data_IF_512095451962
#
_entry.id   IF_512095451962
#
_cell.length_a   1.000
_cell.length_b   1.000
_cell.length_c   1.000
_cell.angle_alpha   90.00
_cell.angle_beta   90.00
_cell.angle_gamma   90.00
#
_symmetry.space_group_name_H-M   'P 1'
#
loop_
_entity.id
_entity.type
_entity.pdbx_description
1 polymer ?
#
# COMPACT_ATOMS: atom_id res chain seq x y z
N UNK A 1 28.37 19.32 -2.49
CA UNK A 1 27.64 19.16 -1.91
C UNK A 1 26.18 20.03 -2.20
N UNK A 2 25.04 19.55 -2.92
CA UNK A 2 24.05 20.36 -2.79
C UNK A 2 23.48 20.41 -1.63
N UNK A 3 22.96 21.22 -0.80
CA UNK A 3 22.42 22.01 -0.02
C UNK A 3 21.05 21.87 -0.08
N UNK A 4 20.69 20.47 0.21
CA UNK A 4 18.67 20.39 0.08
C UNK A 4 18.24 21.36 0.76
N UNK A 5 17.29 22.05 0.31
CA UNK A 5 16.38 22.95 1.15
C UNK A 5 15.50 22.41 2.13
N UNK A 6 15.75 23.02 3.37
CA UNK A 6 14.48 22.93 4.28
C UNK A 6 13.79 23.10 3.93
N UNK A 7 12.18 22.23 4.65
CA UNK A 7 11.10 22.73 5.37
C UNK A 7 11.00 23.54 6.02
N UNK A 8 10.86 24.49 6.17
CA UNK A 8 10.40 25.19 7.62
C UNK A 8 9.84 24.74 9.02
N UNK A 9 8.88 23.96 8.51
CA UNK A 9 7.38 23.07 9.64
C UNK A 9 7.36 22.34 9.02
N UNK A 10 7.75 20.47 9.58
CA UNK A 10 8.00 19.64 9.15
C UNK A 10 6.83 19.03 9.81
N UNK A 11 5.58 18.31 9.12
CA UNK A 11 4.73 17.47 10.70
C UNK A 11 5.20 15.93 10.05
N UNK A 12 5.57 15.48 11.12
CA UNK A 12 6.09 13.84 11.43
C UNK A 12 5.27 12.71 11.59
N UNK A 13 4.78 11.61 11.12
CA UNK A 13 4.49 10.11 10.95
C UNK A 13 5.09 9.57 11.59
N UNK A 14 4.73 8.55 12.05
CA UNK A 14 5.21 7.71 12.61
C UNK A 14 6.00 6.49 11.26
N UNK A 15 5.73 6.35 10.43
CA UNK A 15 7.17 6.10 9.33
C UNK A 15 8.00 6.51 9.05
N UNK A 16 7.89 7.74 9.21
CA UNK A 16 9.86 8.70 9.49
C UNK A 16 10.01 8.36 10.31
N UNK A 17 9.62 7.57 11.72
CA UNK A 17 10.04 7.74 13.16
C UNK A 17 10.51 5.52 12.46
N UNK A 18 10.29 4.72 11.77
CA UNK A 18 10.10 3.85 11.96
C UNK A 18 11.37 3.34 11.03
N UNK A 19 11.32 4.57 9.72
CA UNK A 19 12.82 4.21 8.91
C UNK A 19 13.84 4.77 8.93
N UNK A 20 13.44 5.36 10.60
CA UNK A 20 14.99 6.25 11.04
C UNK A 20 15.14 7.35 10.08
N UNK A 21 14.43 8.22 10.21
CA UNK A 21 14.89 9.12 8.62
C UNK A 21 15.31 10.58 9.59
N UNK A 22 16.90 10.73 8.43
CA UNK A 22 17.34 12.17 8.82
C UNK A 22 16.66 13.60 9.30
N UNK A 23 15.51 13.61 9.96
CA UNK A 23 14.07 14.54 9.97
C UNK A 23 15.21 15.86 10.08
N UNK A 24 16.63 15.83 10.90
CA UNK A 24 17.13 17.19 10.77
C UNK A 24 17.38 17.88 9.44
N UNK A 25 17.78 17.25 8.32
CA UNK A 25 18.01 17.22 7.16
C UNK A 25 17.23 17.48 6.71
N UNK A 26 15.78 16.97 6.96
CA UNK A 26 14.39 17.35 5.77
C UNK A 26 13.88 18.64 6.33
N UNK A 27 14.02 19.26 7.97
CA UNK A 27 13.00 20.34 8.28
C UNK A 27 13.91 20.93 9.44
N UNK A 28 13.45 22.44 9.63
CA UNK A 28 14.04 22.92 10.76
C UNK A 28 13.28 23.00 11.68
N UNK A 29 11.63 22.76 11.73
CA UNK A 29 11.35 23.28 12.76
C UNK A 29 10.53 21.62 12.61
N UNK A 30 10.31 20.56 13.84
CA UNK A 30 9.56 19.73 13.22
C UNK A 30 8.33 19.21 14.38
N UNK A 31 7.73 18.83 14.25
CA UNK A 31 5.99 18.76 14.90
C UNK A 31 5.53 17.31 14.72
N UNK A 32 5.14 17.04 15.93
CA UNK A 32 4.35 15.78 15.93
C UNK A 32 3.04 15.67 17.23
N UNK A 33 2.25 14.70 16.77
CA UNK A 33 1.15 14.34 18.01
C UNK A 33 2.06 13.17 18.96
N UNK A 34 1.28 13.54 20.19
CA UNK A 34 1.87 12.33 21.31
C UNK A 34 1.11 11.18 21.09
N UNK A 35 0.02 10.69 20.49
CA UNK A 35 -0.52 9.95 20.08
C UNK A 35 0.32 9.06 18.84
N UNK A 36 0.97 9.79 18.31
CA UNK A 36 2.49 9.13 16.85
C UNK A 36 3.14 8.08 17.66
N UNK A 37 3.78 8.89 18.41
CA UNK A 37 4.56 8.24 19.55
C UNK A 37 4.51 7.13 20.71
N UNK A 38 3.23 7.32 20.65
CA UNK A 38 2.48 6.17 21.84
C UNK A 38 1.65 4.88 20.95
N UNK A 39 1.40 5.02 19.76
CA UNK A 39 1.46 4.30 18.79
C UNK A 39 2.17 2.97 18.54
N UNK A 40 3.63 3.73 18.26
CA UNK A 40 4.73 2.65 18.33
C UNK A 40 5.47 2.04 19.06
N UNK A 41 5.36 0.56 18.75
CA UNK A 41 5.26 -0.97 19.22
C UNK A 41 6.61 -0.98 19.33
N UNK A 42 7.36 -0.76 18.43
CA UNK A 42 8.67 -1.29 17.87
C UNK A 42 9.64 -1.28 18.92
N UNK A 43 10.61 -2.21 19.10
CA UNK A 43 11.60 -2.17 20.41
C UNK A 43 12.39 -1.28 19.64
N UNK A 44 13.36 -1.14 18.63
CA UNK A 44 14.30 -1.09 18.12
C UNK A 44 13.90 0.35 17.65
N UNK A 45 13.06 1.23 17.36
CA UNK A 45 12.49 2.83 17.39
C UNK A 45 11.95 3.14 18.48
N UNK A 46 11.52 2.18 19.59
CA UNK A 46 11.16 3.40 20.49
C UNK A 46 12.88 3.77 21.28
N UNK A 47 13.76 2.66 21.21
CA UNK A 47 15.28 3.15 21.73
C UNK A 47 15.77 4.24 20.79
N UNK A 48 15.57 4.09 19.48
CA UNK A 48 16.38 5.31 18.91
C UNK A 48 15.36 6.57 19.02
N UNK A 49 14.13 6.91 19.82
CA UNK A 49 13.27 8.10 19.74
C UNK A 49 13.62 8.60 21.23
N UNK A 50 14.64 8.02 22.19
CA UNK A 50 15.56 8.24 23.40
C UNK A 50 16.32 8.78 23.07
N UNK A 51 17.06 8.61 21.91
CA UNK A 51 18.54 9.50 21.60
C UNK A 51 17.95 9.69 20.11
N UNK A 52 17.39 11.01 20.06
CA UNK A 52 17.31 11.83 18.72
C UNK A 52 18.52 12.81 18.96
N UNK A 53 19.02 13.25 17.60
CA UNK A 53 19.84 14.50 17.40
C UNK A 53 19.37 16.12 17.86
N UNK A 54 18.03 16.04 17.50
CA UNK A 54 16.94 17.12 17.58
C UNK A 54 15.90 17.46 18.15
N UNK A 55 15.19 18.39 18.85
CA UNK A 55 13.88 18.18 19.80
C UNK A 55 12.77 18.38 18.48
N UNK A 56 11.60 17.65 19.04
CA UNK A 56 10.22 17.47 18.75
C UNK A 56 9.49 18.35 19.42
N UNK A 57 8.84 19.00 18.61
CA UNK A 57 7.31 19.77 19.30
C UNK A 57 6.25 19.17 18.99
N UNK A 58 5.80 18.70 20.29
CA UNK A 58 4.45 18.43 20.53
C UNK A 58 3.41 19.38 20.24
N UNK A 59 2.45 19.22 19.31
CA UNK A 59 1.45 20.21 18.94
C UNK A 59 0.09 19.44 18.93
N UNK A 60 -0.94 19.96 19.38
CA UNK A 60 -2.24 19.44 19.42
C UNK A 60 -2.71 20.03 18.44
N UNK A 61 -3.85 19.13 17.42
CA UNK A 61 -4.90 20.23 16.59
C UNK A 61 -5.82 20.13 17.57
N UNK A 62 -6.58 21.11 16.97
CA UNK A 62 -8.46 21.59 16.72
C UNK A 62 -9.32 20.61 16.82
N UNK A 63 -10.24 20.45 17.53
CA UNK A 63 -11.34 19.58 17.05
C UNK A 63 -11.79 19.99 15.79
N UNK A 64 -11.98 21.09 15.30
CA UNK A 64 -12.62 21.81 14.17
C UNK A 64 -11.71 21.35 13.02
N UNK A 65 -10.88 21.70 13.37
CA UNK A 65 -9.54 21.32 11.98
C UNK A 65 -9.42 19.34 11.88
N UNK A 66 -10.00 18.73 13.21
CA UNK A 66 -10.22 16.95 12.85
C UNK A 66 -11.45 16.91 12.46
N UNK A 67 -12.37 17.71 12.37
CA UNK A 67 -13.86 17.72 11.54
C UNK A 67 -13.78 18.03 10.30
N UNK A 68 -13.03 19.02 9.94
CA UNK A 68 -12.75 19.20 8.71
C UNK A 68 -11.90 18.22 7.84
N UNK A 69 -10.97 17.72 8.62
CA UNK A 69 -10.20 16.49 7.58
C UNK A 69 -11.20 15.38 7.64
N UNK A 70 -11.85 14.90 9.10
CA UNK A 70 -12.52 13.90 8.50
C UNK A 70 -13.65 14.00 7.64
N UNK A 71 -14.51 15.09 7.14
CA UNK A 71 -15.47 15.39 6.35
C UNK A 71 -14.65 15.43 4.77
N UNK A 72 -13.33 16.10 4.73
CA UNK A 72 -12.96 16.06 3.46
C UNK A 72 -12.16 14.81 2.89
N UNK A 73 -11.80 13.57 3.53
CA UNK A 73 -11.47 12.33 3.64
C UNK A 73 -12.97 11.31 3.68
N UNK A 74 -13.95 11.81 3.72
CA UNK A 74 -15.40 10.93 3.32
C UNK A 74 -15.05 11.14 1.95
N UNK A 75 -15.19 12.85 1.45
CA UNK A 75 -15.27 12.58 0.00
C UNK A 75 -14.10 12.08 -0.88
N UNK A 76 -12.74 12.26 -0.19
CA UNK A 76 -12.26 11.21 -0.90
C UNK A 76 -11.81 10.24 -1.04
N UNK A 77 -13.35 9.11 0.04
CA UNK A 77 -13.27 7.87 -0.23
C UNK A 77 -11.61 6.88 0.78
N UNK A 78 -10.98 7.75 0.67
CA UNK A 78 -10.13 7.72 2.05
C UNK A 78 -10.19 7.44 3.42
N UNK A 79 -11.51 7.72 4.17
CA UNK A 79 -11.58 7.77 5.39
C UNK A 79 -11.60 6.25 5.99
N UNK A 80 -12.01 4.76 5.29
CA UNK A 80 -11.87 3.66 5.62
C UNK A 80 -10.53 3.26 5.76
N UNK A 81 -9.70 4.16 5.26
CA UNK A 81 -8.30 3.27 5.49
C UNK A 81 -7.01 4.19 6.69
N UNK A 82 -7.57 5.67 6.70
CA UNK A 82 -6.81 6.08 7.87
C UNK A 82 -7.27 6.16 8.94
N UNK A 83 -6.23 6.32 10.10
CA UNK A 83 -6.55 5.78 11.51
C UNK A 83 -7.03 7.00 12.15
N UNK A 84 -7.39 7.01 13.32
CA UNK A 84 -7.66 8.31 14.34
C UNK A 84 -6.33 8.92 14.17
N UNK A 85 -5.20 8.51 14.51
CA UNK A 85 -4.42 9.38 14.79
C UNK A 85 -3.85 10.11 13.46
N UNK A 86 -4.17 8.75 12.11
CA UNK A 86 -4.03 9.81 11.11
C UNK A 86 -4.52 11.26 10.65
N UNK A 87 -5.77 11.05 11.27
CA UNK A 87 -6.59 11.84 10.77
C UNK A 87 -6.18 13.18 11.99
N UNK A 88 -5.71 12.93 13.27
CA UNK A 88 -5.35 13.63 13.95
C UNK A 88 -4.30 14.36 13.09
N UNK A 89 -3.31 13.49 12.38
CA UNK A 89 -2.02 14.70 11.82
C UNK A 89 -2.14 15.05 10.96
N UNK A 90 -3.22 15.05 10.16
CA UNK A 90 -3.38 16.03 8.91
C UNK A 90 -4.07 17.46 9.66
N UNK A 91 -5.14 16.63 10.89
CA UNK A 91 -5.22 17.81 11.16
C UNK A 91 -4.38 19.06 11.91
N UNK A 92 -3.49 18.83 12.09
CA UNK A 92 -2.17 18.92 12.88
C UNK A 92 -1.94 19.80 11.44
N UNK A 93 -1.55 19.56 10.36
CA UNK A 93 -1.15 20.49 9.16
C UNK A 93 -2.08 21.24 8.59
N UNK A 94 -3.21 21.00 8.81
CA UNK A 94 -4.07 21.99 8.20
C UNK A 94 -4.06 22.97 9.27
N UNK A 95 -4.33 22.73 10.48
CA UNK A 95 -3.91 23.99 11.67
C UNK A 95 -2.92 24.61 11.45
N UNK A 96 -1.24 23.74 11.05
CA UNK A 96 -0.20 25.09 11.04
C UNK A 96 -0.15 26.04 9.73
N UNK A 97 -0.76 24.82 8.53
CA UNK A 97 -1.14 25.80 7.19
C UNK A 97 -2.12 26.93 7.34
N UNK A 98 -2.93 26.99 8.32
CA UNK A 98 -4.06 28.08 8.60
C UNK A 98 -3.56 29.10 9.36
N UNK A 99 -1.91 29.22 10.20
CA UNK A 99 -1.60 29.63 11.32
C UNK A 99 -0.59 30.60 10.12
N UNK A 100 0.03 30.04 9.44
CA UNK A 100 1.24 30.42 8.70
C UNK A 100 0.70 31.53 7.43
N UNK A 101 0.04 30.15 6.49
CA UNK A 101 -0.10 30.34 5.44
C UNK A 101 -1.93 31.46 5.03
N UNK A 102 -2.34 31.03 6.12
CA UNK A 102 -3.40 32.11 6.44
C UNK A 102 -4.94 30.92 5.77
N UNK A 103 -4.75 29.99 5.12
CA UNK A 103 -5.05 28.52 4.65
C UNK A 103 -5.82 29.11 3.10
N UNK A 104 -4.42 29.94 1.99
CA UNK A 104 -4.86 29.97 1.01
C UNK A 104 -4.60 29.10 0.03
N UNK A 105 -3.85 28.01 0.56
CA UNK A 105 -3.90 26.68 -0.60
C UNK A 105 -4.69 25.61 -0.14
N UNK A 106 -5.69 25.86 0.41
CA UNK A 106 -6.41 24.67 1.14
C UNK A 106 -7.56 24.85 0.37
N UNK A 107 -7.83 23.96 -0.21
CA UNK A 107 -9.23 23.49 -0.66
C UNK A 107 -10.13 22.78 0.03
N UNK A 108 -11.52 23.46 -0.14
CA UNK A 108 -12.41 23.63 0.67
C UNK A 108 -13.58 21.99 0.92
N UNK A 109 -12.97 21.79 -0.75
CA UNK A 109 -13.69 19.78 -1.51
C UNK A 109 -12.53 19.53 -2.65
N UNK A 110 -12.63 18.44 -2.32
CA UNK A 110 -12.09 17.67 -3.36
C UNK A 110 -12.28 18.14 -4.37
N UNK A 111 -11.56 18.64 -5.86
CA UNK A 111 -12.14 18.77 -6.99
C UNK A 111 -11.52 17.21 -7.55
N UNK A 112 -12.10 15.88 -7.24
CA UNK A 112 -12.37 14.85 -8.28
C UNK A 112 -12.29 15.04 -9.97
N UNK A 113 -11.14 15.62 -10.05
CA UNK A 113 -11.65 15.12 -11.74
C UNK A 113 -10.82 13.69 -12.31
N UNK A 114 -12.09 13.32 -13.35
CA UNK A 114 -11.58 11.81 -13.38
C UNK A 114 -10.91 11.74 -14.79
N UNK A 115 -9.67 11.65 -15.25
CA UNK A 115 -9.33 11.25 -16.26
C UNK A 115 -9.58 9.95 -17.10
N UNK A 116 -10.50 10.02 -18.42
CA UNK A 116 -10.53 9.08 -19.37
C UNK A 116 -9.43 8.01 -19.84
N UNK A 117 -9.65 6.69 -19.33
CA UNK A 117 -8.40 6.09 -19.81
C UNK A 117 -8.70 5.77 -21.63
N UNK A 118 -7.47 5.97 -21.96
CA UNK A 118 -7.78 5.12 -23.33
C UNK A 118 -8.26 3.86 -23.98
N UNK A 119 -9.22 3.77 -24.14
CA UNK A 119 -9.67 2.75 -24.70
C UNK A 119 -11.47 2.54 -23.82
N UNK A 120 -12.34 3.34 -23.79
CA UNK A 120 -13.83 3.34 -24.26
C UNK A 120 -14.76 4.62 -24.66
N UNK A 121 -15.19 4.13 -25.53
CA UNK A 121 -16.63 5.14 -25.72
C UNK A 121 -17.79 4.79 -24.98
N UNK A 122 -17.36 4.50 -23.56
CA UNK A 122 -18.35 4.55 -22.11
C UNK A 122 -17.83 5.43 -21.16
N UNK A 123 -18.16 6.66 -21.32
CA UNK A 123 -17.70 7.68 -20.21
C UNK A 123 -18.68 6.96 -18.95
N UNK A 124 -19.41 6.71 -19.33
CA UNK A 124 -20.65 6.24 -18.35
C UNK A 124 -20.41 5.37 -17.02
N UNK A 125 -19.67 4.53 -17.11
CA UNK A 125 -18.93 3.65 -16.75
C UNK A 125 -18.19 3.86 -15.30
N UNK A 126 -17.44 4.27 -15.48
CA UNK A 126 -15.98 4.75 -14.87
C UNK A 126 -16.48 5.86 -13.52
N UNK A 127 -17.88 6.92 -14.13
CA UNK A 127 -18.28 7.22 -13.27
C UNK A 127 -18.97 6.97 -12.01
N UNK A 128 -19.68 5.97 -12.33
CA UNK A 128 -20.62 5.19 -11.64
C UNK A 128 -19.90 4.50 -10.25
N UNK A 129 -18.59 3.83 -11.09
CA UNK A 129 -17.97 3.22 -9.89
C UNK A 129 -16.75 4.25 -8.84
N UNK A 130 -16.88 5.17 -9.10
CA UNK A 130 -15.90 6.63 -8.40
C UNK A 130 -17.15 7.18 -7.39
N UNK A 131 -18.73 7.33 -7.63
CA UNK A 131 -19.28 8.01 -6.63
C UNK A 131 -19.90 6.88 -5.71
N UNK A 132 -19.60 5.46 -6.11
CA UNK A 132 -19.16 4.16 -4.92
C UNK A 132 -18.37 4.41 -4.08
N UNK A 133 -17.35 4.93 -4.37
CA UNK A 133 -16.15 5.24 -3.27
C UNK A 133 -16.21 6.70 -2.56
N UNK A 134 -17.15 7.53 -2.55
CA UNK A 134 -17.60 8.44 -1.76
C UNK A 134 -17.37 9.93 -2.45
N UNK A 135 -16.85 9.87 -3.56
CA UNK A 135 -15.89 10.88 -4.98
C UNK A 135 -17.65 11.68 -5.25
N UNK A 136 -18.09 12.47 -4.79
CA UNK A 136 -19.04 13.66 -5.52
C UNK A 136 -18.87 14.05 -6.83
N UNK A 137 -19.54 13.06 -7.38
CA UNK A 137 -19.06 13.55 -8.99
C UNK A 137 -20.38 14.84 -9.33
N UNK A 138 -21.31 15.36 -8.28
CA UNK A 138 -22.12 16.14 -9.51
C UNK A 138 -21.92 17.30 -9.64
N UNK A 139 -20.66 17.56 -9.15
CA UNK A 139 -20.01 18.97 -9.55
C UNK A 139 -18.59 18.73 -10.03
N UNK A 140 -18.62 17.83 -10.52
CA UNK A 140 -16.62 17.38 -10.85
C UNK A 140 -16.75 17.62 -12.57
N UNK A 141 -16.02 18.66 -13.20
CA UNK A 141 -15.97 18.57 -14.39
C UNK A 141 -15.28 18.12 -15.69
N UNK A 142 -15.62 17.08 -16.29
CA UNK A 142 -15.58 16.56 -17.00
C UNK A 142 -14.77 17.01 -18.28
N UNK A 143 -13.39 17.29 -17.67
CA UNK A 143 -12.91 17.88 -18.56
C UNK A 143 -12.25 17.15 -19.79
N UNK A 144 -12.43 17.39 -21.35
CA UNK A 144 -12.01 16.73 -22.33
C UNK A 144 -10.57 17.21 -22.35
N UNK A 145 -9.90 16.39 -22.11
CA UNK A 145 -8.24 16.45 -21.96
C UNK A 145 -7.89 16.10 -23.59
N UNK A 146 -7.16 17.17 -24.14
CA UNK A 146 -6.07 16.61 -25.33
C UNK A 146 -4.74 16.04 -24.97
N UNK A 147 -4.29 14.98 -25.51
CA UNK A 147 -3.69 14.13 -25.72
C UNK A 147 -2.44 14.83 -24.61
N UNK A 148 -2.50 14.30 -23.75
CA UNK A 148 -0.99 14.20 -23.03
C UNK A 148 0.15 13.04 -23.14
N UNK A 149 0.73 13.08 -23.90
CA UNK A 149 1.81 12.40 -24.56
C UNK A 149 1.93 11.02 -23.45
N UNK A 150 0.99 9.74 -24.10
CA UNK A 150 2.05 8.46 -23.04
C UNK A 150 3.31 8.50 -23.29
N UNK A 151 3.99 9.31 -22.50
CA UNK A 151 5.40 8.52 -22.36
C UNK A 151 5.63 7.35 -22.16
N UNK A 152 5.86 6.42 -22.91
CA UNK A 152 5.41 5.18 -23.51
C UNK A 152 6.64 4.53 -21.82
N UNK A 153 6.10 3.98 -20.60
CA UNK A 153 7.01 3.47 -20.25
C UNK A 153 8.61 2.78 -21.24
N UNK A 154 9.59 2.90 -21.27
CA UNK A 154 10.49 2.83 -22.15
C UNK A 154 10.53 1.30 -21.19
N UNK A 155 10.44 0.06 -22.63
CA UNK A 155 10.65 -1.21 -21.94
C UNK A 155 12.32 -0.89 -21.60
N UNK A 156 12.57 -1.15 -19.96
CA UNK A 156 13.92 -1.22 -19.76
C UNK A 156 14.52 -2.12 -20.22
N UNK A 157 15.63 -1.98 -21.12
CA UNK A 157 16.51 -3.10 -21.70
C UNK A 157 16.98 -4.23 -20.39
N UNK A 158 16.31 -5.25 -20.70
CA UNK A 158 16.30 -6.33 -20.14
C UNK A 158 17.81 -6.93 -19.81
N UNK A 159 18.61 -6.13 -20.42
CA UNK A 159 19.93 -6.57 -20.04
C UNK A 159 21.07 -5.51 -19.46
N UNK A 160 20.73 -5.12 -18.28
CA UNK A 160 21.70 -4.18 -17.06
C UNK A 160 22.19 -5.15 -16.23
N UNK A 161 22.96 -5.55 -15.60
CA UNK A 161 23.56 -6.40 -14.56
C UNK A 161 23.33 -5.01 -13.54
N UNK A 162 23.08 -5.61 -12.22
CA UNK A 162 22.80 -4.90 -10.50
C UNK A 162 24.30 -4.72 -10.35
N UNK A 163 24.97 -3.87 -11.03
CA UNK A 163 26.65 -2.98 -10.25
C UNK A 163 25.78 -2.68 -8.84
N UNK A 164 27.32 -2.72 -7.73
CA UNK A 164 27.49 -1.52 -6.92
C UNK A 164 27.42 -0.15 -7.11
N UNK A 165 27.65 0.54 -8.63
CA UNK A 165 27.63 1.80 -8.50
C UNK A 165 25.81 1.78 -8.95
N UNK A 166 25.42 1.11 -10.42
CA UNK A 166 24.50 1.39 -10.71
C UNK A 166 22.84 1.06 -9.73
N UNK A 167 23.06 0.78 -8.19
CA UNK A 167 21.87 -0.03 -7.33
C UNK A 167 21.31 1.50 -6.31
N UNK A 168 21.89 1.87 -6.95
CA UNK A 168 21.37 3.30 -6.21
C UNK A 168 20.40 3.94 -7.34
N UNK A 169 21.04 4.30 -8.64
CA UNK A 169 19.73 4.26 -9.76
C UNK A 169 18.68 3.41 -9.91
N UNK A 170 19.40 2.17 -10.46
CA UNK A 170 18.29 1.55 -10.44
C UNK A 170 17.06 1.19 -9.59
N UNK A 171 17.49 1.69 -7.88
CA UNK A 171 16.79 1.41 -6.83
C UNK A 171 15.43 2.88 -6.91
N UNK A 172 16.00 3.79 -7.63
CA UNK A 172 15.24 4.95 -7.87
C UNK A 172 14.41 4.46 -8.82
N UNK A 173 14.97 4.31 -9.97
CA UNK A 173 14.24 4.28 -11.21
C UNK A 173 12.78 2.81 -10.79
N UNK A 174 13.20 1.97 -9.76
CA UNK A 174 11.97 0.74 -9.76
C UNK A 174 11.30 1.52 -8.61
N UNK A 175 11.19 2.25 -7.29
CA UNK A 175 11.01 3.25 -6.59
C UNK A 175 9.62 4.11 -7.51
N UNK A 176 9.99 4.44 -8.81
CA UNK A 176 9.34 5.33 -9.72
C UNK A 176 9.35 6.38 -9.31
N UNK A 177 10.35 7.14 -8.85
CA UNK A 177 10.62 8.45 -8.65
C UNK A 177 11.15 8.51 -10.15
N UNK A 178 10.05 9.70 -10.35
CA UNK A 178 9.91 10.99 -11.58
C UNK A 178 11.05 12.18 -11.09
N UNK A 179 11.97 12.18 -11.69
CA UNK A 179 13.13 13.62 -11.65
C UNK A 179 12.11 14.10 -12.63
N UNK A 180 11.61 15.47 -12.71
CA UNK A 180 11.08 16.21 -13.65
C UNK A 180 12.11 16.88 -13.99
N UNK A 181 13.19 16.93 -15.17
CA UNK A 181 13.99 17.94 -15.55
C UNK A 181 13.83 18.99 -15.56
N UNK A 182 12.45 19.45 -15.37
CA UNK A 182 12.31 20.22 -16.40
C UNK A 182 11.30 20.78 -15.19
N UNK A 183 12.10 22.57 -14.83
CA UNK A 183 11.60 23.44 -13.85
C UNK A 183 12.07 23.15 -12.53
N UNK A 184 13.01 24.36 -12.73
CA UNK A 184 13.68 24.87 -11.80
C UNK A 184 12.83 25.69 -10.93
N UNK A 185 12.04 25.28 -10.75
CA UNK A 185 10.49 25.53 -9.51
C UNK A 185 11.07 25.57 -7.87
N UNK A 186 11.89 26.19 -7.61
CA UNK A 186 12.37 26.41 -6.23
C UNK A 186 11.23 26.79 -5.30
N UNK A 187 10.33 25.75 -5.38
CA UNK A 187 9.39 25.97 -4.47
C UNK A 187 9.94 25.59 -2.49
N UNK A 188 10.50 26.66 -2.05
CA UNK A 188 10.29 27.39 -0.77
C UNK A 188 9.34 26.92 0.17
N UNK A 189 9.38 25.23 0.32
CA UNK A 189 8.44 25.02 1.38
C UNK A 189 8.13 25.01 2.83
N UNK A 190 7.25 25.86 3.03
CA UNK A 190 6.75 26.53 4.15
C UNK A 190 6.57 25.41 5.07
N UNK A 191 5.53 24.63 4.63
CA UNK A 191 4.82 23.71 5.41
C UNK A 191 4.96 22.36 4.75
N UNK A 192 4.84 21.04 5.12
CA UNK A 192 4.98 19.88 4.75
C UNK A 192 4.82 18.71 5.87
N UNK A 193 4.08 17.74 5.52
CA UNK A 193 3.92 16.34 6.38
C UNK A 193 4.72 15.56 5.66
N UNK A 194 5.90 14.46 6.36
CA UNK A 194 6.64 13.52 5.68
C UNK A 194 5.50 12.15 6.42
N UNK A 195 5.02 11.37 5.12
CA UNK A 195 4.41 10.33 5.56
C UNK A 195 4.60 9.24 4.60
N UNK A 196 4.68 8.19 4.83
CA UNK A 196 4.73 6.85 3.71
C UNK A 196 3.92 6.19 3.47
N UNK A 197 2.53 6.65 3.96
CA UNK A 197 1.26 6.16 3.63
C UNK A 197 0.67 6.21 2.50
N UNK A 198 -0.09 5.93 1.31
CA UNK A 198 -0.61 6.54 0.20
C UNK A 198 -2.07 7.34 0.60
N UNK A 199 -2.88 6.47 1.88
CA UNK A 199 -3.99 7.11 1.83
C UNK A 199 -4.12 8.21 2.87
N UNK A 200 -2.89 8.71 3.37
CA UNK A 200 -2.45 10.16 4.09
C UNK A 200 -1.95 11.22 3.35
N UNK A 201 -1.06 10.61 1.84
CA UNK A 201 -0.58 11.20 0.69
C UNK A 201 -1.55 11.84 -0.07
N UNK A 202 -2.70 11.15 -0.20
CA UNK A 202 -3.68 11.10 -1.14
C UNK A 202 -4.39 12.71 -0.45
N UNK A 203 -5.27 12.16 0.56
CA UNK A 203 -5.71 13.55 1.41
C UNK A 203 -4.83 14.96 1.78
N UNK A 204 -3.69 14.69 1.38
CA UNK A 204 -3.11 15.63 1.87
C UNK A 204 -2.97 16.19 0.45
N UNK A 205 -2.44 15.65 -0.36
CA UNK A 205 -2.64 16.48 -2.02
C UNK A 205 -4.09 16.77 -2.24
N UNK A 206 -4.66 16.23 -2.17
CA UNK A 206 -5.96 17.03 -2.64
C UNK A 206 -6.38 17.92 -1.61
N UNK A 207 -6.24 18.29 -0.40
CA UNK A 207 -5.95 19.37 0.06
C UNK A 207 -5.25 20.50 -0.02
N UNK A 208 -4.66 20.13 -0.83
CA UNK A 208 -3.37 21.37 -1.53
C UNK A 208 -2.64 21.28 -0.27
N UNK A 209 -2.05 20.58 0.37
CA UNK A 209 -0.66 20.25 1.41
C UNK A 209 0.44 19.57 0.69
N UNK A 210 1.09 19.81 1.01
CA UNK A 210 2.43 19.49 0.53
C UNK A 210 2.77 18.19 1.34
N UNK A 211 3.29 17.35 0.66
CA UNK A 211 3.41 16.09 1.37
C UNK A 211 5.40 15.68 0.62
N UNK A 212 6.57 15.41 1.51
CA UNK A 212 7.83 14.91 1.41
C UNK A 212 8.21 13.33 2.03
N UNK A 213 8.64 12.49 0.84
CA UNK A 213 9.00 11.41 1.07
C UNK A 213 9.35 10.82 2.16
N UNK A 214 9.41 10.21 3.17
CA UNK A 214 10.42 10.07 4.19
C UNK A 214 11.37 9.39 3.94
N UNK A 215 11.88 9.10 2.56
CA UNK A 215 12.95 7.87 2.20
C UNK A 215 14.15 9.23 1.75
N UNK A 216 13.77 9.98 1.77
CA UNK A 216 14.72 10.83 0.44
C UNK A 216 14.32 12.57 0.66
N UNK A 217 13.75 12.82 1.68
CA UNK A 217 13.36 14.22 1.91
C UNK A 217 12.54 15.00 0.81
N UNK A 218 12.46 14.26 -0.50
CA UNK A 218 12.11 14.68 -1.65
C UNK A 218 10.21 15.37 -1.72
N UNK A 219 9.77 16.40 -2.45
CA UNK A 219 8.63 17.08 -2.67
C UNK A 219 7.30 15.46 -3.73
N UNK A 220 6.80 15.22 -3.07
CA UNK A 220 5.35 14.14 -3.75
C UNK A 220 4.59 14.92 -4.68
N UNK A 221 4.65 15.53 -5.93
CA UNK A 221 4.37 15.72 -7.02
C UNK A 221 3.09 15.26 -7.42
N UNK A 222 2.96 14.11 -7.53
CA UNK A 222 2.39 12.80 -7.89
C UNK A 222 2.87 11.48 -7.15
N UNK A 223 1.54 10.69 -6.90
CA UNK A 223 1.04 9.34 -6.16
C UNK A 223 0.77 8.67 -7.29
N UNK A 224 1.29 7.61 -7.06
CA UNK A 224 0.41 6.09 -7.87
C UNK A 224 0.66 5.13 -6.59
N UNK A 225 -1.11 4.47 -6.55
CA UNK A 225 -1.60 3.65 -5.65
C UNK A 225 -2.41 2.86 -6.27
N UNK A 226 -2.19 1.68 -5.69
CA UNK A 226 -2.96 0.45 -6.30
C UNK A 226 -4.35 0.18 -5.56
N UNK A 227 -5.31 -0.16 -6.01
CA UNK A 227 -6.90 -0.12 -5.75
C UNK A 227 -6.85 -1.67 -6.05
N UNK A 228 -7.78 -2.09 -5.16
CA UNK A 228 -8.79 -3.68 -6.60
C UNK A 228 -9.97 -3.24 -6.62
N UNK A 229 -10.24 -3.16 -8.02
CA UNK A 229 -11.34 -3.25 -8.84
C UNK A 229 -11.79 -4.91 -9.16
N UNK A 230 -13.36 -5.02 -8.94
CA UNK A 230 -13.94 -6.22 -9.39
C UNK A 230 -14.35 -5.96 -10.96
N UNK A 231 -13.82 -6.96 -11.57
CA UNK A 231 -13.91 -7.38 -13.20
C UNK A 231 -15.43 -7.45 -12.89
N UNK A 232 -16.31 -8.21 -11.99
CA UNK A 232 -17.52 -9.06 -12.79
C UNK A 232 -18.57 -7.91 -12.08
N UNK A 233 -18.84 -6.62 -11.00
CA UNK A 233 -19.31 -5.80 -10.83
C UNK A 233 -18.85 -4.49 -10.55
N UNK A 234 -17.31 -3.96 -11.48
CA UNK A 234 -17.27 -2.75 -11.81
C UNK A 234 -16.57 -2.09 -9.98
N UNK A 235 -16.86 -2.42 -9.05
CA UNK A 235 -16.82 -1.70 -7.81
C UNK A 235 -15.48 -1.82 -7.54
N UNK A 236 -14.88 -0.82 -6.67
CA UNK A 236 -13.77 -0.52 -6.11
C UNK A 236 -14.14 -0.86 -4.62
N UNK A 237 -12.93 -2.23 -4.13
CA UNK A 237 -12.89 -2.61 -2.96
C UNK A 237 -12.70 -1.67 -1.93
N UNK A 238 -12.76 -1.47 -0.98
CA UNK A 238 -11.77 -0.34 0.05
C UNK A 238 -10.22 -0.97 0.62
N UNK A 239 -10.51 -2.42 0.71
CA UNK A 239 -8.84 -3.21 1.57
C UNK A 239 -8.52 -3.69 0.23
N UNK A 240 -6.94 -3.60 0.27
CA UNK A 240 -5.97 -4.54 -0.66
C UNK A 240 -5.95 -5.55 -0.56
N UNK A 241 -6.16 -6.22 0.77
CA UNK A 241 -5.85 -7.48 1.44
C UNK A 241 -7.12 -8.40 1.12
N UNK A 242 -8.17 -8.18 0.90
CA UNK A 242 -9.33 -9.31 0.29
C UNK A 242 -8.85 -10.08 -0.84
N UNK A 243 -9.39 -11.05 -0.71
CA UNK A 243 -9.66 -12.33 -2.06
C UNK A 243 -11.18 -12.44 -2.66
N UNK A 244 -12.03 -11.95 -1.82
CA UNK A 244 -12.98 -11.67 -2.53
C UNK A 244 -13.75 -10.10 -2.53
N UNK A 245 -14.77 -10.50 -3.94
CA UNK A 245 -15.19 -8.64 -3.54
C UNK A 245 -16.06 -8.57 -2.32
N UNK A 246 -16.51 -7.37 -2.19
CA UNK A 246 -16.91 -7.00 -0.50
C UNK A 246 -18.56 -6.70 -0.91
N UNK A 247 -18.41 -6.39 -1.91
CA UNK A 247 -20.65 -5.71 -2.67
C UNK A 247 -20.86 -7.15 -3.39
N UNK A 248 -20.32 -8.04 -4.63
CA UNK A 248 -20.71 -9.17 -5.06
C UNK A 248 -20.00 -10.61 -4.45
N UNK A 249 -19.14 -10.69 -3.25
CA UNK A 249 -19.20 -12.12 -2.52
C UNK A 249 -17.98 -12.59 -3.62
N UNK A 250 -17.78 -12.38 -5.07
CA UNK A 250 -17.06 -13.58 -6.06
C UNK A 250 -15.49 -13.23 -5.65
N UNK A 251 -14.72 -14.45 -5.73
CA UNK A 251 -13.49 -14.90 -5.80
C UNK A 251 -12.92 -14.40 -6.87
N UNK A 252 -11.81 -14.14 -6.88
CA UNK A 252 -11.04 -14.13 -7.83
C UNK A 252 -11.36 -12.75 -8.87
N UNK A 253 -12.50 -12.46 -8.36
CA UNK A 253 -12.75 -11.38 -9.50
C UNK A 253 -11.95 -9.94 -9.16
N UNK A 254 -10.88 -9.54 -8.04
CA UNK A 254 -10.65 -8.06 -7.91
C UNK A 254 -9.24 -8.52 -8.79
N UNK A 255 -9.00 -7.28 -9.25
CA UNK A 255 -7.72 -6.88 -10.45
C UNK A 255 -6.81 -5.59 -9.99
N UNK A 256 -5.85 -5.81 -9.48
CA UNK A 256 -4.79 -4.89 -9.32
C UNK A 256 -5.03 -3.49 -10.13
N UNK A 257 -5.49 -2.51 -9.68
CA UNK A 257 -5.42 -1.41 -10.82
C UNK A 257 -5.02 -0.26 -10.37
N UNK A 258 -3.60 0.42 -10.93
CA UNK A 258 -3.04 1.72 -10.64
C UNK A 258 -4.43 3.30 -10.69
N UNK A 259 -3.94 3.49 -9.86
CA UNK A 259 -4.50 5.41 -9.72
C UNK A 259 -3.33 6.02 -9.56
N UNK A 260 -3.30 6.73 -10.30
CA UNK A 260 -2.56 8.26 -10.09
C UNK A 260 -3.25 9.40 -10.01
N UNK A 261 -2.89 10.14 -8.91
CA UNK A 261 -3.34 11.69 -8.09
C UNK A 261 -2.23 12.50 -8.74
N UNK A 262 -2.65 13.69 -9.13
CA UNK A 262 -1.72 15.28 -9.36
C UNK A 262 -1.83 15.56 -8.42
N UNK A 263 -0.96 16.77 -8.24
CA UNK A 263 -1.06 17.96 -7.20
C UNK A 263 -2.29 18.96 -7.36
N UNK A 264 -3.06 18.88 -8.79
CA UNK A 264 -3.84 19.46 -9.13
C UNK A 264 -5.28 18.83 -8.10
N UNK A 265 -5.09 17.61 -8.11
CA UNK A 265 -6.44 16.84 -7.71
C UNK A 265 -7.24 15.88 -8.64
N UNK A 266 -6.61 15.97 -9.74
CA UNK A 266 -7.02 14.83 -11.13
C UNK A 266 -6.72 13.81 -10.88
N UNK A 267 -7.46 12.76 -10.44
CA UNK A 267 -7.32 11.03 -10.91
C UNK A 267 -7.60 10.62 -11.63
N UNK A 268 -6.49 9.87 -12.32
CA UNK A 268 -6.44 9.04 -13.10
C UNK A 268 -6.21 7.68 -12.75
N UNK A 269 -7.33 6.71 -13.30
CA UNK A 269 -7.08 5.62 -13.08
C UNK A 269 -6.76 4.84 -14.39
N UNK A 270 -6.00 3.92 -14.27
CA UNK A 270 -5.21 3.33 -15.54
C UNK A 270 -5.39 1.08 -15.45
N UNK A 271 -6.66 1.64 -16.43
CA UNK A 271 -7.32 0.10 -16.76
C UNK A 271 -6.78 -0.25 -18.04
N UNK A 272 -5.66 -0.99 -18.13
CA UNK A 272 -5.46 -1.48 -19.24
C UNK A 272 -6.55 -2.56 -20.01
N UNK A 273 -7.67 -2.11 -20.88
CA UNK A 273 -9.03 -3.26 -21.21
C UNK A 273 -8.10 -4.06 -22.43
N UNK A 274 -7.03 -3.65 -23.34
CA UNK A 274 -6.40 -4.73 -24.39
C UNK A 274 -6.31 -6.06 -23.61
N UNK A 275 -5.89 -6.71 -22.63
CA UNK A 275 -5.31 -7.86 -21.53
C UNK A 275 -6.99 -8.35 -20.89
N UNK A 276 -7.47 -9.11 -22.10
CA UNK A 276 -8.53 -9.72 -21.91
C UNK A 276 -8.66 -10.59 -20.20
N UNK A 277 -9.62 -11.15 -19.66
CA UNK A 277 -9.98 -12.16 -18.71
C UNK A 277 -9.93 -13.36 -18.78
N UNK A 278 -9.07 -13.78 -18.15
CA UNK A 278 -8.95 -15.35 -18.40
C UNK A 278 -9.92 -16.47 -17.68
N UNK A 279 -10.55 -16.87 -18.51
CA UNK A 279 -11.92 -17.74 -17.80
C UNK A 279 -11.09 -19.04 -17.32
N UNK A 280 -9.94 -19.43 -18.02
CA UNK A 280 -9.49 -20.58 -17.79
C UNK A 280 -9.25 -21.36 -16.50
N UNK A 281 -9.39 -22.18 -16.07
CA UNK A 281 -9.44 -23.13 -14.44
C UNK A 281 -10.54 -22.71 -14.03
N UNK A 282 -11.48 -21.71 -14.23
CA UNK A 282 -12.11 -21.10 -13.27
C UNK A 282 -13.77 -22.11 -12.73
N UNK A 283 -13.82 -22.85 -14.05
CA UNK A 283 -14.53 -24.28 -14.22
C UNK A 283 -14.41 -25.25 -13.83
N UNK A 284 -14.39 -25.89 -12.52
CA UNK A 284 -14.00 -27.39 -12.52
C UNK A 284 -14.86 -28.14 -11.39
N UNK A 285 -14.58 -29.54 -11.23
CA UNK A 285 -15.92 -30.23 -10.37
C UNK A 285 -15.37 -30.24 -8.71
N UNK A 286 -15.96 -29.73 -8.21
CA UNK A 286 -15.77 -29.67 -6.38
C UNK A 286 -15.72 -30.75 -5.79
N UNK A 287 -14.81 -31.14 -4.50
CA UNK A 287 -15.63 -32.29 -3.84
C UNK A 287 -16.59 -31.97 -3.21
N UNK A 288 -17.16 -33.33 -2.49
CA UNK A 288 -18.59 -33.19 -1.61
C UNK A 288 -18.36 -32.26 -0.11
N UNK A 289 -18.62 -31.46 0.43
CA UNK A 289 -18.42 -30.54 1.20
C UNK A 289 -17.96 -31.82 2.88
N UNK A 290 -17.29 -31.74 3.68
CA UNK A 290 -16.83 -32.60 4.35
C UNK A 290 -16.97 -31.94 5.81
N UNK A 291 -17.31 -32.15 6.74
CA UNK A 291 -17.42 -31.60 8.16
C UNK A 291 -16.49 -32.28 9.33
N UNK A 292 -15.97 -32.07 10.50
CA UNK A 292 -15.02 -31.90 11.58
C UNK A 292 -13.67 -31.63 11.26
N UNK A 293 -12.92 -31.75 12.25
CA UNK A 293 -11.82 -31.09 12.91
C UNK A 293 -10.74 -31.33 12.18
N UNK A 294 -10.64 -32.01 11.20
CA UNK A 294 -9.88 -32.49 9.99
C UNK A 294 -10.27 -32.02 8.24
N UNK A 295 -11.27 -31.63 8.48
CA UNK A 295 -11.98 -31.55 6.82
C UNK A 295 -11.26 -30.14 6.34
N UNK A 296 -11.10 -30.61 4.79
CA UNK A 296 -9.97 -29.39 4.43
C UNK A 296 -10.83 -29.42 2.90
N UNK A 297 -12.08 -28.37 3.17
CA UNK A 297 -12.94 -27.74 1.90
C UNK A 297 -12.55 -26.24 1.26
N UNK A 298 -12.30 -26.46 -0.01
CA UNK A 298 -11.77 -25.25 -0.80
C UNK A 298 -12.69 -24.12 -0.36
N UNK A 299 -11.71 -23.09 -0.18
CA UNK A 299 -12.71 -21.63 0.05
C UNK A 299 -13.60 -20.70 -1.03
N UNK A 300 -14.96 -20.65 -0.85
CA UNK A 300 -15.76 -19.90 -1.48
C UNK A 300 -16.55 -18.88 -1.16
N UNK A 301 -16.05 -18.91 -0.21
CA UNK A 301 -16.81 -17.37 0.38
C UNK A 301 -15.46 -16.84 1.41
N UNK A 302 -15.68 -15.34 1.91
CA UNK A 302 -14.72 -14.75 2.87
C UNK A 302 -15.17 -15.38 4.35
N UNK A 303 -16.88 -16.02 4.44
CA UNK A 303 -17.01 -15.79 6.20
C UNK A 303 -16.74 -17.10 6.24
N UNK A 304 -16.32 -18.43 5.19
CA UNK A 304 -16.07 -19.49 5.56
C UNK A 304 -15.35 -20.00 6.95
N UNK A 305 -16.15 -20.65 7.59
CA UNK A 305 -15.62 -21.69 8.62
C UNK A 305 -14.73 -22.48 8.22
N UNK A 306 -13.35 -22.16 9.02
CA UNK A 306 -12.26 -23.38 8.46
C UNK A 306 -11.96 -23.57 10.25
N UNK A 307 -11.79 -25.09 10.14
CA UNK A 307 -11.31 -25.72 11.16
C UNK A 307 -9.40 -25.25 12.06
N UNK A 308 -9.46 -25.26 13.13
CA UNK A 308 -8.44 -24.56 13.82
C UNK A 308 -6.90 -25.85 13.58
N UNK A 309 -6.35 -25.48 12.04
CA UNK A 309 -5.40 -26.37 12.15
C UNK A 309 -3.46 -25.84 12.14
N UNK A 310 -3.57 -25.32 13.27
CA UNK A 310 -2.40 -23.78 13.36
C UNK A 310 -1.11 -25.30 13.30
N UNK A 311 0.29 -24.71 13.24
CA UNK A 311 1.72 -25.07 13.26
C UNK A 311 1.79 -25.14 14.72
N UNK A 312 2.47 -26.15 15.28
CA UNK A 312 3.46 -25.59 16.74
C UNK A 312 3.73 -24.29 17.12
N UNK A 313 4.22 -24.18 18.06
CA UNK A 313 4.70 -23.21 18.51
C UNK A 313 6.28 -22.90 18.05
N UNK A 314 7.25 -23.79 18.29
CA UNK A 314 8.18 -24.36 18.05
C UNK A 314 9.07 -24.09 16.42
N UNK A 315 7.84 -24.73 15.96
CA UNK A 315 7.95 -24.47 14.22
C UNK A 315 7.85 -23.00 13.56
N UNK A 316 7.25 -22.56 14.40
CA UNK A 316 6.79 -21.04 13.61
C UNK A 316 8.01 -19.99 14.72
N UNK A 317 8.14 -20.03 15.69
CA UNK A 317 9.68 -19.35 16.54
C UNK A 317 11.01 -19.87 15.60
N UNK A 318 11.12 -21.08 15.28
CA UNK A 318 12.13 -21.43 15.00
C UNK A 318 12.24 -21.07 13.35
N UNK A 319 11.48 -20.57 12.88
CA UNK A 319 11.69 -20.24 11.24
C UNK A 319 11.44 -18.59 11.87
N UNK A 320 10.96 -17.38 12.89
CA UNK A 320 11.22 -16.27 12.69
C UNK A 320 12.73 -16.20 13.37
N UNK A 321 13.25 -16.93 13.49
CA UNK A 321 14.97 -16.67 14.13
C UNK A 321 15.47 -16.76 13.34
N UNK A 322 15.45 -17.58 11.98
CA UNK A 322 16.39 -17.43 11.08
C UNK A 322 15.60 -16.74 9.57
N UNK A 323 14.83 -15.90 9.93
CA UNK A 323 14.99 -14.86 8.61
C UNK A 323 16.32 -13.85 8.68
N UNK A 324 16.59 -13.33 7.05
CA UNK A 324 17.74 -12.94 6.96
C UNK A 324 17.86 -11.75 7.96
N UNK A 325 16.86 -11.12 8.45
CA UNK A 325 17.08 -9.54 9.21
C UNK A 325 17.91 -10.14 10.38
N UNK A 326 16.99 -11.32 10.78
CA UNK A 326 17.27 -11.77 12.19
C UNK A 326 18.45 -12.29 12.49
N UNK A 327 19.29 -13.21 11.79
CA UNK A 327 20.67 -13.89 11.34
C UNK A 327 21.53 -12.91 11.39
N UNK A 328 21.32 -11.87 10.59
CA UNK A 328 22.50 -10.88 10.89
C UNK A 328 22.77 -9.92 12.01
N UNK A 329 21.25 -10.21 12.59
CA UNK A 329 21.55 -9.35 13.82
C UNK A 329 22.14 -9.95 15.20
N UNK A 330 21.42 -11.27 15.39
CA UNK A 330 21.55 -12.38 16.61
C UNK A 330 22.82 -12.46 16.45
N UNK A 331 23.60 -12.07 17.77
CA UNK A 331 24.74 -12.48 17.82
C UNK A 331 24.92 -14.28 18.09
N UNK A 332 23.73 -14.58 19.01
CA UNK A 332 23.53 -16.32 19.30
C UNK A 332 23.09 -17.21 18.05
N UNK A 333 23.34 -16.69 16.47
CA UNK A 333 23.10 -17.50 15.40
C UNK A 333 24.38 -17.65 15.36
N UNK A 334 25.85 -17.60 15.48
CA UNK A 334 26.96 -18.13 15.58
C UNK A 334 27.38 -19.39 16.48
N UNK A 335 26.91 -18.84 17.46
CA UNK A 335 26.87 -20.33 18.45
C UNK A 335 25.89 -21.31 18.21
N UNK A 336 25.08 -21.22 17.18
CA UNK A 336 24.22 -22.47 17.06
C UNK A 336 25.04 -23.76 16.43
N UNK A 337 24.71 -24.54 16.67
CA UNK A 337 25.08 -26.17 16.00
C UNK A 337 24.70 -26.18 14.73
N UNK A 338 23.46 -25.67 14.41
CA UNK A 338 22.94 -26.21 12.97
C UNK A 338 22.53 -24.79 12.61
N UNK A 339 23.00 -24.18 10.99
CA UNK A 339 22.67 -22.95 10.39
C UNK A 339 21.41 -23.33 9.85
N UNK A 340 20.40 -24.33 9.82
CA UNK A 340 19.29 -24.06 9.28
C UNK A 340 18.34 -24.61 10.53
N UNK A 341 17.24 -24.31 9.98
CA UNK A 341 15.62 -24.18 10.91
C UNK A 341 15.47 -25.80 10.78
N UNK A 342 15.59 -26.45 12.36
CA UNK A 342 15.08 -27.31 12.58
C UNK A 342 13.64 -27.59 11.85
N UNK A 343 12.86 -28.65 11.51
CA UNK A 343 11.59 -28.57 11.12
C UNK A 343 11.09 -29.67 11.85
N UNK A 344 9.48 -28.86 12.46
CA UNK A 344 8.91 -29.85 13.66
C UNK A 344 7.90 -31.33 12.68
N UNK A 345 9.13 -31.77 13.10
CA UNK A 345 8.60 -33.49 12.66
C UNK A 345 7.34 -34.34 13.40
N UNK A 346 7.79 -33.81 15.08
CA UNK A 346 6.78 -34.81 16.07
C UNK A 346 5.35 -34.31 16.36
N UNK A 347 5.13 -33.04 16.33
CA UNK A 347 4.05 -32.63 16.70
C UNK A 347 2.65 -33.49 15.69
N UNK A 348 2.13 -33.36 16.72
CA UNK A 348 0.11 -33.56 15.95
C UNK A 348 0.19 -32.65 14.78
N UNK A 349 0.37 -31.69 14.79
CA UNK A 349 0.23 -30.70 13.76
C UNK A 349 1.14 -31.36 12.39
N UNK A 350 2.28 -31.32 12.54
CA UNK A 350 3.26 -31.98 11.67
C UNK A 350 3.09 -32.90 10.45
N UNK A 351 2.24 -33.63 11.31
CA UNK A 351 1.51 -34.80 10.59
C UNK A 351 0.45 -34.80 9.73
N UNK A 352 -0.60 -33.86 10.28
CA UNK A 352 -2.16 -33.25 9.77
C UNK A 352 -2.09 -32.45 8.94
N UNK A 353 -1.14 -31.41 9.26
CA UNK A 353 -1.16 -30.33 8.14
C UNK A 353 -0.89 -30.48 6.31
N UNK A 354 -1.52 -30.11 5.85
CA UNK A 354 -1.46 -30.42 4.23
C UNK A 354 -0.21 -29.73 3.64
N UNK A 355 0.74 -30.02 2.88
CA UNK A 355 1.63 -28.82 2.55
C UNK A 355 1.00 -27.96 1.45
N UNK A 356 0.90 -26.43 1.34
CA UNK A 356 0.49 -25.40 1.03
C UNK A 356 1.20 -26.41 -0.75
N UNK A 357 -0.06 -26.37 -1.59
CA UNK A 357 0.95 -26.18 -3.00
C UNK A 357 0.31 -25.36 -3.77
N UNK A 358 1.33 -25.12 -4.18
CA UNK A 358 1.23 -24.10 -5.73
C UNK A 358 -0.29 -24.09 -6.40
N UNK A 359 -0.86 -22.90 -6.49
CA UNK A 359 -2.37 -22.98 -7.28
C UNK A 359 -1.97 -22.98 -8.76
N UNK A 360 -2.37 -24.06 -9.15
CA UNK A 360 -2.43 -24.61 -10.59
C UNK A 360 -3.49 -24.55 -11.07
N UNK A 361 -3.81 -24.19 -12.25
CA UNK A 361 -5.37 -24.70 -12.98
C UNK A 361 -5.70 -26.27 -12.36
N UNK A 362 -6.81 -26.15 -11.76
CA UNK A 362 -7.29 -27.63 -11.50
C UNK A 362 -7.35 -28.79 -12.79
N UNK A 363 -7.56 -28.07 -14.10
CA UNK A 363 -7.95 -28.90 -15.03
C UNK A 363 -6.91 -29.32 -16.11
N UNK A 364 -5.65 -28.86 -15.68
CA UNK A 364 -4.18 -29.12 -16.03
C UNK A 364 -3.92 -30.64 -15.65
N UNK A 365 -2.90 -30.91 -16.70
CA UNK A 365 -2.77 -32.85 -16.91
C UNK A 365 -1.54 -32.30 -15.70
N UNK A 366 -1.07 -33.39 -14.74
CA UNK A 366 -0.23 -33.77 -13.65
C UNK A 366 0.54 -35.08 -14.38
N UNK A 367 1.97 -34.75 -14.38
CA UNK A 367 2.76 -36.48 -14.53
C UNK A 367 2.52 -36.79 -13.53
N UNK A 368 2.43 -38.12 -13.72
CA UNK A 368 1.70 -38.99 -12.86
C UNK A 368 3.20 -39.16 -11.68
N UNK A 369 2.82 -38.70 -10.76
CA UNK A 369 3.43 -38.98 -9.23
C UNK A 369 2.93 -39.93 -8.57
N UNK A 370 4.23 -40.38 -7.28
CA UNK A 370 3.37 -41.23 -6.61
C UNK A 370 2.26 -41.85 -5.87
N UNK A 371 1.53 -40.85 -5.58
CA UNK A 371 0.00 -41.32 -5.44
C UNK A 371 -1.20 -41.74 -6.48
N UNK A 372 -0.46 -40.99 -7.49
CA UNK A 372 -1.38 -41.52 -8.98
C UNK A 372 -0.87 -42.54 -9.76
N UNK A 373 0.11 -43.30 -9.37
CA UNK A 373 0.48 -44.47 -10.21
C UNK A 373 -0.16 -45.68 -9.93
N UNK A 374 -0.96 -46.28 -8.56
CA UNK A 374 -1.58 -46.76 -8.74
C UNK A 374 -3.45 -47.04 -9.08
N UNK A 375 -3.62 -47.15 -10.21
CA UNK A 375 -5.02 -47.65 -11.22
C UNK A 375 -4.80 -48.09 -12.48
N UNK A 376 -3.59 -48.70 -13.09
CA UNK A 376 -3.56 -49.65 -13.94
C UNK A 376 -2.85 -50.62 -13.44
N UNK A 377 -4.46 -51.17 -12.91
CA UNK A 377 -4.67 -52.70 -12.49
C UNK A 377 -5.70 -53.53 -12.20
N UNK A 378 -6.16 -54.14 -13.21
CA UNK A 378 -7.16 -55.08 -13.31
C UNK A 378 -8.65 -54.06 -12.98
N UNK A 379 -9.07 -54.25 -14.39
CA UNK A 379 -10.80 -54.95 -14.87
C UNK A 379 -10.60 -54.91 -16.36
#
# INVERSE_FOLDING_TARGET
MMTQKKVQHLVTDSGAFILNCPLQDYGETIYTIGDVINEIKDEKTRQSLQILPYELKYREPTDEDVKFVAYFAKKTGDFNQLSTTDIRLIALTVRLEKEINQGVNLKENPDIKILPTKSSNSNSLTVKDLEMFGYDIKNAAIDSIQNFGDNEMQEIDKDGWITEENFEEIRDKLMGIKFDEDEDDDDELNIACITGDFAMQNVLMQMGLNVVSPKDGLHIRQTRQYILRCHACGRINPSTATKFCKYCGNCRTLKRVAITINNDGTVKMHINFKRPIRIRGTKYSLPMPRGGKHANNPILCEDQRIPQQRKSKAAVEEKKLLNMETILTDPDYLVRSNPFAINDVYSRASRMTPRQRKQINPNETRKPTGNKKKSNKNF
#
